data_IF_323231634222
#
_entry.id   IF_323231634222
#
_cell.length_a   1.000
_cell.length_b   1.000
_cell.length_c   1.000
_cell.angle_alpha   90.00
_cell.angle_beta   90.00
_cell.angle_gamma   90.00
#
_symmetry.space_group_name_H-M   'P 1'
#
loop_
_entity.id
_entity.type
_entity.pdbx_description
1 polymer ?
#
# COMPACT_ATOMS: atom_id res chain seq x y z
N UNK A 1 16.15 -0.10 9.26
CA UNK A 1 15.94 -0.83 10.68
C UNK A 1 14.74 0.91 11.56
N UNK A 2 15.80 1.72 11.87
CA UNK A 2 14.76 2.72 12.34
C UNK A 2 13.49 3.51 11.49
N UNK A 3 14.32 3.53 10.42
CA UNK A 3 13.53 4.76 9.33
C UNK A 3 11.85 3.52 9.07
N UNK A 4 12.10 2.03 9.50
CA UNK A 4 11.42 0.60 9.13
C UNK A 4 9.94 1.44 10.33
N UNK A 5 10.80 0.99 11.12
CA UNK A 5 9.38 1.75 12.64
C UNK A 5 9.05 2.90 12.43
N UNK A 6 9.72 3.42 11.73
CA UNK A 6 9.26 4.92 12.38
C UNK A 6 8.02 5.09 11.27
N UNK A 7 8.05 4.34 9.82
CA UNK A 7 7.40 4.42 8.95
C UNK A 7 5.66 4.21 8.99
N UNK A 8 6.08 2.86 9.77
CA UNK A 8 4.79 2.26 10.44
C UNK A 8 4.02 2.58 11.81
N UNK A 9 4.74 2.92 12.60
CA UNK A 9 4.09 3.63 13.43
C UNK A 9 3.33 5.37 13.47
N UNK A 10 4.26 5.73 12.11
CA UNK A 10 3.49 7.22 11.96
C UNK A 10 2.31 6.81 10.81
N UNK A 11 2.53 5.65 9.59
CA UNK A 11 1.28 5.84 9.11
C UNK A 11 0.51 5.01 9.77
N UNK A 12 0.26 4.60 11.03
CA UNK A 12 -0.74 4.11 11.97
C UNK A 12 -1.07 5.39 12.09
N UNK A 13 -0.41 6.30 12.94
CA UNK A 13 -0.96 7.36 13.48
C UNK A 13 -1.35 8.41 12.33
N UNK A 14 -1.12 8.48 11.34
CA UNK A 14 -1.57 9.07 10.31
C UNK A 14 -3.16 8.73 10.17
N UNK A 15 -3.27 7.46 9.91
CA UNK A 15 -4.60 6.50 10.04
C UNK A 15 -5.37 7.17 10.66
N UNK A 16 -5.11 7.05 12.15
CA UNK A 16 -6.12 7.18 13.10
C UNK A 16 -5.98 8.39 13.06
N UNK A 17 -5.43 9.41 12.74
CA UNK A 17 -6.03 10.88 12.46
C UNK A 17 -7.37 11.39 11.13
N UNK A 18 -7.02 10.52 10.68
CA UNK A 18 -8.27 10.27 9.07
C UNK A 18 -9.49 9.79 9.44
N UNK A 19 -9.53 8.75 10.59
CA UNK A 19 -10.96 8.41 11.43
C UNK A 19 -11.48 8.81 11.88
N UNK A 20 -12.66 8.77 11.55
CA UNK A 20 -13.82 9.12 12.83
C UNK A 20 -14.34 7.53 13.20
N UNK A 21 -14.05 7.11 14.76
CA UNK A 21 -14.03 5.96 15.03
C UNK A 21 -15.32 5.60 15.69
N UNK A 22 -16.29 6.93 15.93
CA UNK A 22 -17.75 6.35 16.75
C UNK A 22 -18.85 6.40 15.62
N UNK A 23 -18.93 5.60 14.92
CA UNK A 23 -19.85 4.67 13.94
C UNK A 23 -19.73 3.17 13.76
N UNK A 24 -19.05 2.70 14.67
CA UNK A 24 -18.84 1.31 14.91
C UNK A 24 -17.61 0.71 13.90
N UNK A 25 -16.77 1.47 13.48
CA UNK A 25 -15.63 1.35 13.04
C UNK A 25 -14.25 0.72 14.15
N UNK A 26 -13.97 -0.06 14.19
CA UNK A 26 -12.89 -0.76 15.23
C UNK A 26 -11.36 -1.45 14.40
N UNK A 27 -10.66 -0.61 14.92
CA UNK A 27 -8.80 -0.85 14.50
C UNK A 27 -8.87 -2.04 15.13
N UNK A 28 -8.19 -2.98 15.02
CA UNK A 28 -6.90 -3.64 15.59
C UNK A 28 -5.55 -3.52 15.18
N UNK A 29 -4.91 -3.82 15.68
CA UNK A 29 -3.01 -3.94 15.42
C UNK A 29 -2.80 -4.98 16.13
N UNK A 30 -2.21 -5.86 14.95
CA UNK A 30 -0.64 -7.08 15.49
C UNK A 30 0.30 -6.77 14.86
N UNK A 31 1.25 -6.91 15.96
CA UNK A 31 3.14 -6.87 15.62
C UNK A 31 3.15 -8.26 14.79
N UNK A 32 3.27 -8.24 13.43
CA UNK A 32 3.63 -9.38 12.83
C UNK A 32 4.79 -9.00 11.48
N UNK A 33 5.89 -9.59 11.36
CA UNK A 33 6.82 -8.98 10.30
C UNK A 33 6.19 -10.10 9.33
N UNK A 34 6.45 -9.68 7.90
CA UNK A 34 6.90 -10.07 6.83
C UNK A 34 7.36 -11.90 7.17
N UNK A 35 8.89 -11.74 7.90
CA UNK A 35 9.22 -12.87 7.74
C UNK A 35 8.71 -13.86 8.93
N UNK A 36 7.77 -13.38 9.86
CA UNK A 36 7.08 -14.34 10.42
C UNK A 36 5.98 -15.09 9.46
N UNK A 37 5.35 -14.22 8.71
CA UNK A 37 4.33 -14.82 7.88
C UNK A 37 5.15 -16.30 6.81
N UNK A 38 6.09 -15.80 6.45
CA UNK A 38 6.91 -16.94 5.59
C UNK A 38 7.23 -18.29 6.21
N UNK A 39 8.02 -17.98 7.79
CA UNK A 39 7.94 -19.05 8.68
C UNK A 39 6.75 -20.18 8.92
N UNK A 40 5.73 -18.96 9.13
CA UNK A 40 4.43 -19.70 9.40
C UNK A 40 4.20 -20.93 8.03
N UNK A 41 4.28 -19.83 7.23
CA UNK A 41 3.95 -20.88 5.83
C UNK A 41 4.76 -22.06 5.67
N UNK A 42 5.54 -22.37 5.92
CA UNK A 42 7.27 -23.26 5.56
C UNK A 42 6.30 -24.20 6.63
N UNK A 43 6.01 -23.63 8.06
CA UNK A 43 6.10 -24.53 9.12
C UNK A 43 4.96 -25.19 9.02
N UNK A 44 3.55 -24.37 8.35
CA UNK A 44 2.49 -25.09 8.31
C UNK A 44 2.17 -25.25 6.70
N UNK A 45 2.57 -25.75 6.08
CA UNK A 45 2.32 -25.67 4.98
C UNK A 45 1.20 -26.91 4.42
N UNK A 46 0.83 -28.16 5.04
CA UNK A 46 -0.08 -28.90 4.93
C UNK A 46 -0.86 -28.56 5.64
N UNK A 47 -1.36 -27.67 7.13
CA UNK A 47 -2.34 -27.12 7.80
C UNK A 47 -3.00 -26.00 7.59
N UNK A 48 -3.88 -25.09 8.69
CA UNK A 48 -4.10 -23.87 8.69
C UNK A 48 -3.04 -23.23 9.52
N UNK A 49 -2.82 -22.32 9.10
CA UNK A 49 -1.47 -21.28 9.42
C UNK A 49 -1.99 -20.36 10.48
N UNK A 50 -1.19 -20.10 11.27
CA UNK A 50 -1.61 -19.17 13.03
C UNK A 50 -1.71 -17.98 12.47
N UNK A 51 -1.02 -17.20 11.11
CA UNK A 51 -1.77 -16.02 10.34
C UNK A 51 -3.56 -16.09 10.39
N UNK A 52 -3.96 -17.69 9.89
CA UNK A 52 -5.40 -17.91 9.38
C UNK A 52 -6.09 -17.62 10.63
N UNK A 53 -5.68 -18.82 11.91
CA UNK A 53 -6.06 -18.46 12.81
C UNK A 53 -6.27 -17.35 13.88
N UNK A 54 -5.32 -16.46 13.61
CA UNK A 54 -5.21 -15.28 14.43
C UNK A 54 -6.43 -14.19 13.08
N UNK A 55 -6.60 -14.32 11.95
CA UNK A 55 -7.66 -13.64 11.39
C UNK A 55 -9.16 -13.84 11.26
N UNK A 56 -9.28 -15.26 11.62
CA UNK A 56 -10.44 -16.20 11.41
C UNK A 56 -10.90 -16.48 12.50
N UNK A 57 -10.30 -17.18 13.36
CA UNK A 57 -10.41 -18.31 14.54
C UNK A 57 -11.38 -17.31 15.45
N UNK A 58 -12.57 -17.75 16.22
CA UNK A 58 -13.81 -16.98 16.51
C UNK A 58 -14.34 -15.60 15.51
N UNK A 59 -14.31 -15.30 14.51
CA UNK A 59 -14.61 -14.17 13.60
C UNK A 59 -15.04 -14.75 12.18
N UNK A 60 -15.37 -15.69 12.21
CA UNK A 60 -16.41 -16.94 11.05
C UNK A 60 -17.10 -17.89 11.93
N UNK A 61 -18.66 -17.14 11.71
CA UNK A 61 -19.63 -17.97 12.80
C UNK A 61 -20.85 -17.13 12.75
N UNK A 62 -21.79 -17.57 13.33
CA UNK A 62 -23.39 -16.63 13.36
C UNK A 62 -23.13 -15.86 14.73
N UNK A 63 -23.30 -14.64 14.14
CA UNK A 63 -23.06 -13.44 15.01
C UNK A 63 -21.78 -13.07 15.12
N UNK A 64 -20.66 -13.35 14.35
CA UNK A 64 -19.65 -12.67 14.76
C UNK A 64 -19.20 -11.71 13.74
N UNK A 65 -18.57 -10.61 14.01
CA UNK A 65 -18.24 -9.98 12.89
C UNK A 65 -16.58 -9.86 11.89
N UNK A 66 -16.40 -10.61 11.19
CA UNK A 66 -15.43 -10.91 9.95
C UNK A 66 -14.58 -9.33 10.00
N UNK A 67 -13.01 -9.88 9.77
CA UNK A 67 -12.44 -8.45 9.42
C UNK A 67 -12.64 -7.71 8.01
N UNK A 68 -13.27 -6.50 7.45
CA UNK A 68 -13.54 -5.86 6.62
C UNK A 68 -12.63 -5.96 6.07
N UNK A 69 -11.47 -4.76 6.34
CA UNK A 69 -10.23 -4.54 5.79
C UNK A 69 -8.57 -5.38 6.46
N UNK A 70 -8.03 -5.71 5.66
CA UNK A 70 -6.82 -6.46 5.79
C UNK A 70 -5.86 -5.18 5.31
N UNK A 71 -5.10 -4.53 6.79
CA UNK A 71 -3.65 -3.70 5.97
C UNK A 71 -2.58 -4.40 6.35
N UNK A 72 -1.93 -5.29 5.79
CA UNK A 72 -0.52 -5.59 5.59
C UNK A 72 0.59 -3.94 5.41
N UNK A 73 1.33 -3.57 6.54
CA UNK A 73 1.95 -2.70 6.45
C UNK A 73 3.14 -3.34 5.98
N UNK A 74 3.75 -3.90 4.63
CA UNK A 74 4.69 -4.43 3.64
C UNK A 74 4.52 -3.57 2.29
N UNK A 75 6.05 -3.54 2.15
CA UNK A 75 6.44 -3.26 0.46
C UNK A 75 6.94 -4.39 0.23
N UNK A 76 5.69 -5.28 -0.55
CA UNK A 76 6.30 -6.40 -1.30
C UNK A 76 7.12 -6.50 -2.92
N UNK A 77 7.95 -7.03 -2.81
CA UNK A 77 9.06 -7.56 -3.74
C UNK A 77 8.62 -8.52 -4.64
N UNK A 78 9.34 -8.60 -5.64
CA UNK A 78 9.94 -9.51 -7.04
C UNK A 78 10.53 -10.46 -6.63
N UNK A 79 10.16 -11.33 -4.84
CA UNK A 79 10.54 -12.58 -4.52
C UNK A 79 9.56 -13.45 -4.18
N UNK A 80 9.83 -14.83 -4.66
CA UNK A 80 9.22 -15.97 -4.64
C UNK A 80 8.49 -15.59 -3.06
N UNK A 81 8.74 -15.67 -1.86
CA UNK A 81 8.58 -15.77 -0.23
C UNK A 81 7.53 -14.70 0.02
N UNK A 82 7.75 -13.78 -0.64
CA UNK A 82 7.09 -12.33 -1.04
C UNK A 82 5.57 -12.63 -1.30
N UNK A 83 5.48 -13.46 -2.23
CA UNK A 83 4.53 -13.99 -3.62
C UNK A 83 3.74 -14.93 -2.63
N UNK A 84 4.61 -16.18 -1.73
CA UNK A 84 3.68 -16.74 -1.46
C UNK A 84 3.14 -16.23 0.51
N UNK A 85 3.33 -15.67 0.99
CA UNK A 85 3.19 -14.66 2.10
C UNK A 85 1.67 -13.61 1.43
N UNK A 86 2.02 -13.18 0.54
CA UNK A 86 0.61 -12.67 -0.08
C UNK A 86 -0.58 -13.18 -0.98
N UNK A 87 -0.06 -14.54 -1.24
CA UNK A 87 -0.99 -15.46 -1.45
C UNK A 87 -2.04 -15.89 0.00
N UNK A 88 -1.27 -16.21 0.78
CA UNK A 88 -1.85 -16.76 2.33
C UNK A 88 -2.73 -15.51 2.87
N UNK A 89 -1.88 -14.47 3.35
CA UNK A 89 -2.51 -12.90 3.54
C UNK A 89 -4.15 -12.97 2.36
N UNK A 90 -3.87 -13.32 0.92
CA UNK A 90 -5.15 -13.22 -0.14
C UNK A 90 -6.13 -14.00 0.47
N UNK A 91 -5.70 -15.26 0.77
CA UNK A 91 -7.04 -16.65 0.80
C UNK A 91 -7.73 -16.36 2.49
N UNK A 92 -7.06 -15.90 3.21
CA UNK A 92 -7.66 -14.92 4.41
C UNK A 92 -8.67 -13.89 4.05
N UNK A 93 -8.04 -13.36 3.55
CA UNK A 93 -9.10 -11.60 2.61
C UNK A 93 -9.81 -12.43 2.60
N UNK A 94 -9.95 -13.76 0.80
CA UNK A 94 -11.25 -14.35 0.53
C UNK A 94 -12.21 -14.09 1.57
N UNK A 95 -11.52 -15.88 2.29
CA UNK A 95 -12.35 -16.10 3.39
C UNK A 95 -13.16 -15.92 4.13
N UNK A 96 -12.80 -14.34 4.51
CA UNK A 96 -13.45 -12.93 5.36
C UNK A 96 -14.24 -12.59 4.44
N UNK A 97 -14.67 -12.95 3.19
CA UNK A 97 -14.91 -11.79 2.55
C UNK A 97 -14.48 -10.66 2.74
N UNK A 98 -13.41 -10.26 2.97
CA UNK A 98 -12.77 -8.84 3.22
C UNK A 98 -12.01 -8.42 2.23
N UNK A 99 -10.76 -7.90 2.40
CA UNK A 99 -10.54 -6.96 1.40
C UNK A 99 -8.31 -7.06 1.88
N UNK A 100 -7.70 -7.26 0.99
CA UNK A 100 -6.18 -7.30 1.81
C UNK A 100 -5.63 -5.74 0.99
N UNK A 101 -5.18 -4.83 1.76
CA UNK A 101 -4.61 -3.85 1.19
C UNK A 101 -2.81 -3.75 1.47
N UNK A 102 -2.49 -3.73 0.66
CA UNK A 102 -0.75 -3.85 0.97
C UNK A 102 0.36 -2.71 0.00
N UNK A 103 1.25 -2.20 0.07
CA UNK A 103 2.22 -1.94 -0.36
C UNK A 103 2.84 -3.15 -1.65
N UNK A 104 3.05 -2.84 -3.00
CA UNK A 104 3.89 -3.05 -3.74
C UNK A 104 4.78 -2.32 -4.83
N UNK A 105 6.23 -3.05 -4.56
CA UNK A 105 7.37 -2.25 -4.96
C UNK A 105 6.78 -2.15 -6.75
N UNK A 106 7.34 -1.40 -7.28
CA UNK A 106 7.34 -1.22 -8.47
C UNK A 106 7.93 -2.30 -9.52
N UNK A 107 8.82 -3.30 -9.03
CA UNK A 107 9.66 -4.19 -9.52
C UNK A 107 8.74 -5.31 -9.54
N UNK A 108 7.53 -5.62 -9.14
CA UNK A 108 6.24 -6.34 -9.47
C UNK A 108 5.43 -6.42 -10.95
N UNK A 109 5.93 -5.15 -11.11
CA UNK A 109 5.47 -4.79 -12.99
C UNK A 109 6.55 -4.61 -13.51
N UNK A 110 7.94 -5.24 -13.26
CA UNK A 110 9.45 -4.77 -13.85
C UNK A 110 10.32 -3.49 -13.93
N UNK A 111 9.55 -2.35 -12.86
CA UNK A 111 10.53 -1.96 -12.81
C UNK A 111 10.92 -1.95 -12.04
N UNK A 112 12.72 -1.71 -12.48
CA UNK A 112 13.42 -1.78 -11.43
C UNK A 112 13.76 -0.85 -10.15
N UNK A 113 13.52 0.57 -10.51
CA UNK A 113 13.14 1.48 -9.69
C UNK A 113 13.06 2.60 -10.38
N UNK A 114 11.69 3.51 -9.70
CA UNK A 114 10.97 4.12 -10.06
C UNK A 114 11.16 5.63 -10.19
N UNK A 115 12.67 6.12 -9.49
CA UNK A 115 13.01 7.35 -9.32
C UNK A 115 13.96 7.01 -10.56
N UNK A 116 14.73 6.12 -10.96
CA UNK A 116 15.73 5.85 -11.95
C UNK A 116 15.47 5.78 -13.36
N UNK A 117 14.24 4.83 -13.49
CA UNK A 117 13.84 4.37 -14.35
C UNK A 117 12.37 4.76 -14.70
N UNK A 118 11.61 5.66 -14.71
CA UNK A 118 9.86 6.11 -14.47
C UNK A 118 9.46 5.74 -15.52
N UNK A 119 10.07 5.85 -17.46
CA UNK A 119 9.36 5.13 -18.31
C UNK A 119 9.55 3.66 -18.50
N UNK A 120 7.62 3.33 -18.77
CA UNK A 120 7.54 1.83 -19.04
C UNK A 120 9.06 1.18 -20.10
N UNK A 121 8.69 2.47 -20.98
CA UNK A 121 9.55 2.05 -22.44
C UNK A 121 11.12 1.39 -21.99
N UNK A 122 11.18 1.68 -20.59
CA UNK A 122 12.57 1.21 -20.74
C UNK A 122 12.78 0.26 -19.68
N UNK A 123 11.62 -0.40 -18.91
CA UNK A 123 11.65 -1.29 -17.87
C UNK A 123 12.34 -2.97 -18.31
N UNK A 124 12.22 -2.96 -19.58
CA UNK A 124 12.43 -4.63 -20.44
C UNK A 124 14.00 -4.55 -20.07
N UNK A 125 14.97 -3.62 -20.28
CA UNK A 125 16.14 -3.51 -20.19
C UNK A 125 16.56 -4.11 -19.24
N UNK A 126 16.06 -4.21 -18.20
CA UNK A 126 16.35 -4.65 -16.53
C UNK A 126 15.68 -6.41 -16.12
N UNK A 127 14.54 -6.72 -17.12
CA UNK A 127 13.71 -8.39 -17.21
C UNK A 127 14.69 -9.02 -17.35
N UNK A 128 14.70 -10.40 -16.32
CA UNK A 128 15.82 -10.99 -16.73
C UNK A 128 14.62 -12.16 -17.09
N UNK A 129 13.89 -12.41 -18.06
CA UNK A 129 13.61 -13.45 -18.96
C UNK A 129 12.07 -13.66 -17.97
N UNK A 130 11.54 -14.85 -18.01
CA UNK A 130 10.42 -15.39 -16.91
C UNK A 130 11.49 -16.18 -15.30
N UNK A 131 11.03 -15.92 -14.77
CA UNK A 131 11.91 -16.50 -13.50
C UNK A 131 10.75 -17.11 -12.96
N UNK A 132 11.18 -17.70 -12.02
CA UNK A 132 10.56 -18.30 -10.52
C UNK A 132 8.92 -17.17 -10.24
N UNK A 133 9.29 -16.64 -9.41
CA UNK A 133 8.79 -14.84 -9.17
C UNK A 133 8.00 -14.91 -10.66
N UNK A 134 8.17 -14.25 -11.62
CA UNK A 134 7.32 -13.54 -12.48
C UNK A 134 6.01 -15.19 -13.00
N UNK A 135 6.62 -16.41 -13.04
CA UNK A 135 5.41 -17.27 -12.96
C UNK A 135 4.27 -17.52 -11.56
N UNK A 136 5.38 -17.40 -10.66
CA UNK A 136 4.14 -17.80 -9.28
C UNK A 136 3.58 -16.14 -9.03
N UNK A 137 3.92 -15.38 -9.65
CA UNK A 137 3.08 -13.84 -9.67
C UNK A 137 1.92 -14.13 -10.48
N UNK A 138 2.33 -14.63 -11.53
CA UNK A 138 0.92 -15.03 -12.41
C UNK A 138 0.21 -15.79 -12.08
N UNK A 139 0.46 -17.03 -11.80
CA UNK A 139 -0.44 -18.16 -11.40
C UNK A 139 -0.88 -17.20 -9.68
N UNK A 140 -0.72 -16.49 -9.12
CA UNK A 140 -1.68 -15.85 -8.04
C UNK A 140 -2.19 -15.08 -8.78
N UNK A 141 -2.41 -14.29 -9.15
CA UNK A 141 -2.97 -13.57 -10.35
C UNK A 141 -4.43 -14.04 -10.99
N UNK A 142 -4.35 -14.83 -11.25
CA UNK A 142 -5.15 -16.00 -11.85
C UNK A 142 -6.48 -16.78 -10.89
N UNK A 143 -6.09 -16.78 -9.85
CA UNK A 143 -6.48 -17.33 -8.30
C UNK A 143 -7.62 -16.16 -7.98
N UNK A 144 -9.01 -17.21 -7.47
CA UNK A 144 -9.98 -16.12 -6.94
C UNK A 144 -9.96 -15.25 -6.03
N UNK A 145 -8.57 -15.60 -4.89
CA UNK A 145 -8.63 -14.63 -3.96
C UNK A 145 -7.93 -13.72 -4.52
N UNK A 146 -7.21 -13.62 -5.59
CA UNK A 146 -6.72 -12.21 -5.72
C UNK A 146 -7.73 -11.05 -5.99
N UNK A 147 -8.86 -11.65 -6.56
CA UNK A 147 -10.05 -10.26 -6.59
C UNK A 147 -10.28 -9.96 -5.04
N UNK A 148 -9.62 -9.99 -3.99
CA UNK A 148 -9.55 -9.31 -1.94
C UNK A 148 -8.53 -8.60 -2.69
N UNK A 149 -7.50 -8.55 -3.21
CA UNK A 149 -5.98 -7.92 -2.94
C UNK A 149 -5.82 -6.59 -3.70
N UNK A 150 -5.49 -5.22 -3.03
CA UNK A 150 -5.38 -4.04 -3.80
C UNK A 150 -3.64 -4.27 -3.08
N UNK A 151 -2.98 -3.72 -4.14
CA UNK A 151 -1.32 -3.52 -3.74
C UNK A 151 -1.24 -2.21 -4.39
N UNK A 152 -0.66 -0.92 -3.60
CA UNK A 152 -0.35 0.66 -3.77
C UNK A 152 0.91 0.65 -4.12
N UNK A 153 1.02 1.27 -5.07
CA UNK A 153 2.59 1.78 -5.54
C UNK A 153 2.62 3.17 -6.04
N UNK A 154 3.48 4.14 -6.30
CA UNK A 154 5.02 3.91 -5.05
C UNK A 154 4.22 4.42 -3.76
N UNK A 155 5.49 4.96 -2.71
CA UNK A 155 5.09 5.32 -1.78
C UNK A 155 4.85 6.26 -1.42
N UNK A 156 4.86 7.33 -0.21
CA UNK A 156 4.06 8.53 -0.03
C UNK A 156 4.78 8.87 1.27
N UNK A 157 4.63 10.05 1.68
CA UNK A 157 5.56 11.17 2.57
C UNK A 157 4.59 11.19 3.82
N UNK A 158 5.30 10.60 4.81
CA UNK A 158 4.35 10.75 5.95
C UNK A 158 4.97 12.32 6.78
N UNK A 159 6.24 12.69 6.91
CA UNK A 159 6.44 13.61 7.26
C UNK A 159 7.23 14.50 6.54
N UNK A 160 7.66 15.75 6.95
CA UNK A 160 8.72 16.87 6.71
C UNK A 160 9.64 16.67 6.87
N UNK A 161 10.74 16.42 6.41
CA UNK A 161 12.01 16.33 6.99
C UNK A 161 12.06 17.66 8.07
N UNK A 162 13.18 17.15 9.24
CA UNK A 162 13.52 18.33 10.13
C UNK A 162 14.32 19.14 9.48
N UNK A 163 14.45 20.52 9.95
CA UNK A 163 15.23 21.59 8.85
C UNK A 163 14.61 22.83 9.71
N UNK A 164 15.31 23.72 9.32
CA UNK A 164 15.35 25.44 9.37
C UNK A 164 14.24 25.29 8.71
N UNK A 165 13.85 25.33 7.62
CA UNK A 165 13.17 25.97 6.58
C UNK A 165 11.76 24.96 6.49
N UNK A 166 11.82 23.87 7.30
CA UNK A 166 10.54 22.87 7.28
C UNK A 166 10.07 22.63 8.65
N UNK A 167 11.03 21.46 9.30
CA UNK A 167 10.21 21.32 10.65
C UNK A 167 11.54 21.43 11.36
N UNK A 168 11.68 22.91 11.86
CA UNK A 168 12.47 23.31 13.14
C UNK A 168 12.25 22.35 14.21
N UNK A 169 13.37 22.08 15.33
CA UNK A 169 14.04 21.17 16.54
C UNK A 169 14.18 22.23 17.28
N UNK A 170 13.52 22.48 18.50
CA UNK A 170 13.91 23.75 19.44
C UNK A 170 15.43 23.41 20.42
N UNK A 171 15.40 21.83 20.46
CA UNK A 171 16.68 21.33 20.69
C UNK A 171 17.97 22.14 20.59
N UNK A 172 18.32 22.15 18.81
CA UNK A 172 19.44 22.40 18.52
C UNK A 172 18.89 22.22 17.17
N UNK A 173 19.94 22.99 16.35
CA UNK A 173 20.31 23.02 14.78
C UNK A 173 20.34 22.05 14.06
N UNK A 174 19.00 20.98 13.70
CA UNK A 174 19.50 19.83 12.75
C UNK A 174 18.91 20.23 11.57
N UNK A 175 19.41 19.50 10.22
CA UNK A 175 19.24 19.57 9.07
C UNK A 175 19.40 18.29 8.64
N UNK A 176 18.18 17.03 8.44
CA UNK A 176 17.89 15.80 8.02
C UNK A 176 18.23 15.16 6.72
N UNK A 177 18.35 16.25 6.04
CA UNK A 177 18.41 15.57 4.59
C UNK A 177 19.85 16.15 3.84
N UNK A 178 20.77 14.99 3.22
CA UNK A 178 21.74 15.67 3.00
C UNK A 178 21.59 15.96 2.16
N UNK A 179 22.96 16.98 1.45
CA UNK A 179 22.81 17.89 0.15
C UNK A 179 22.87 16.77 -1.22
N UNK A 180 23.00 15.39 -1.52
CA UNK A 180 23.23 14.63 -2.32
C UNK A 180 22.25 13.40 -1.64
N UNK A 181 21.45 12.65 -3.03
CA UNK A 181 20.74 11.57 -2.29
C UNK A 181 19.70 11.31 -1.63
N UNK A 182 18.66 12.62 -1.11
CA UNK A 182 18.22 12.91 -0.44
C UNK A 182 16.81 12.09 -0.43
N UNK A 183 16.55 11.14 -1.66
CA UNK A 183 15.45 10.67 -1.78
C UNK A 183 15.16 9.66 -0.81
N UNK A 184 15.99 9.03 -0.44
CA UNK A 184 15.92 7.82 0.77
C UNK A 184 15.92 8.37 2.33
N UNK A 185 16.52 9.68 2.34
CA UNK A 185 16.33 10.32 3.61
C UNK A 185 15.02 10.47 4.00
N UNK A 186 13.80 10.54 3.26
CA UNK A 186 12.33 11.38 3.33
C UNK A 186 11.78 9.86 4.63
N UNK A 187 10.68 10.59 5.11
CA UNK A 187 9.99 9.26 5.80
C UNK A 187 9.00 8.46 4.70
N UNK A 188 9.32 7.77 3.90
CA UNK A 188 8.35 7.05 3.29
C UNK A 188 7.38 5.91 4.16
N UNK A 189 5.77 5.69 3.50
CA UNK A 189 4.60 5.25 3.77
C UNK A 189 4.15 4.40 3.05
N UNK A 190 3.69 3.02 3.34
CA UNK A 190 2.89 2.69 2.68
C UNK A 190 2.09 3.01 2.31
N UNK A 191 1.42 3.18 0.65
CA UNK A 191 0.63 4.14 0.39
C UNK A 191 -1.11 2.86 0.91
N UNK A 192 -1.01 1.95 1.63
CA UNK A 192 -2.21 0.93 1.82
C UNK A 192 -2.49 2.04 3.24
N UNK A 193 -2.33 2.71 3.93
CA UNK A 193 -2.67 3.74 4.95
C UNK A 193 -3.79 4.43 3.74
N UNK A 194 -3.25 5.00 2.91
CA UNK A 194 -4.50 6.14 2.73
C UNK A 194 -5.69 5.17 1.86
N UNK A 195 -5.37 4.17 1.31
CA UNK A 195 -6.56 3.51 0.42
C UNK A 195 -7.20 2.88 2.06
N UNK A 196 -7.20 2.59 3.31
CA UNK A 196 -7.19 2.67 4.34
C UNK A 196 -8.24 3.64 5.12
N UNK A 197 -7.94 4.33 4.97
CA UNK A 197 -8.39 5.90 5.45
C UNK A 197 -9.75 6.38 4.45
N UNK A 198 -9.30 6.18 2.83
CA UNK A 198 -10.26 6.08 1.97
C UNK A 198 -11.45 5.02 2.33
N UNK A 199 -11.12 4.07 2.45
CA UNK A 199 -12.36 2.89 2.88
C UNK A 199 -13.08 2.81 4.09
N UNK A 200 -12.31 3.64 5.31
CA UNK A 200 -12.50 4.01 6.91
C UNK A 200 -13.90 4.89 6.79
N UNK A 201 -13.43 6.02 5.84
CA UNK A 201 -14.20 6.95 5.90
C UNK A 201 -15.50 7.04 5.42
N UNK A 202 -14.85 6.39 4.29
CA UNK A 202 -16.25 6.01 3.30
C UNK A 202 -17.50 4.89 4.36
N UNK A 203 -16.97 4.50 4.61
CA UNK A 203 -17.89 3.31 5.60
C UNK A 203 -18.79 3.65 7.01
N UNK A 204 -17.61 4.44 7.65
CA UNK A 204 -18.13 5.94 8.48
C UNK A 204 -19.60 6.60 7.89
N UNK A 205 -19.30 7.01 6.52
CA UNK A 205 -20.18 7.95 6.29
C UNK A 205 -22.26 7.28 6.00
N UNK A 206 -21.69 5.63 6.04
CA UNK A 206 -22.89 5.26 5.24
C UNK A 206 -23.02 3.98 4.73
N UNK A 207 -21.75 3.02 5.71
CA UNK A 207 -22.31 1.57 5.48
C UNK A 207 -21.11 1.22 3.59
N UNK A 208 -21.39 -0.01 3.70
CA UNK A 208 -20.55 -0.30 2.52
C UNK A 208 -21.29 -0.22 1.04
N UNK A 209 -20.62 0.00 0.43
CA UNK A 209 -20.99 0.37 -1.27
C UNK A 209 -19.84 0.02 -2.03
N UNK A 210 -20.40 -0.06 -2.89
CA UNK A 210 -18.98 -0.57 -4.32
C UNK A 210 -18.35 0.71 -4.71
N UNK A 211 -19.38 2.45 -4.19
CA UNK A 211 -18.65 3.73 -4.27
C UNK A 211 -17.70 3.58 -3.67
N UNK A 212 -17.38 3.16 -2.61
CA UNK A 212 -15.91 3.06 -1.51
C UNK A 212 -14.98 2.45 -2.25
N UNK A 213 -15.27 2.11 -3.37
CA UNK A 213 -13.83 1.40 -4.93
C UNK A 213 -13.83 2.57 -5.77
N UNK A 214 -14.23 3.71 -5.58
CA UNK A 214 -13.96 5.13 -6.45
C UNK A 214 -12.59 5.92 -6.20
N UNK A 215 -12.68 6.50 -7.02
CA UNK A 215 -10.92 7.33 -7.12
C UNK A 215 -11.35 8.29 -5.93
N UNK A 216 -10.48 8.44 -5.51
CA UNK A 216 -10.12 10.03 -4.67
C UNK A 216 -9.13 10.70 -4.22
N UNK A 217 -9.12 11.77 -3.99
CA UNK A 217 -7.78 12.81 -3.10
C UNK A 217 -7.76 12.99 -1.92
N UNK A 218 -6.70 12.36 -1.93
CA UNK A 218 -5.91 12.33 -0.18
C UNK A 218 -5.52 13.96 -0.50
N UNK A 219 -5.81 15.00 1.05
CA UNK A 219 -5.02 16.21 0.91
C UNK A 219 -4.59 16.47 2.03
N UNK A 220 -3.82 17.98 2.18
CA UNK A 220 -3.06 17.93 3.38
C UNK A 220 -2.18 16.97 3.59
N UNK A 221 -1.16 16.36 2.76
CA UNK A 221 -0.03 15.86 3.14
C UNK A 221 1.15 16.32 3.09
N UNK A 222 2.13 15.96 3.56
CA UNK A 222 3.71 16.85 3.33
C UNK A 222 4.02 16.87 2.40
N UNK A 223 4.21 18.18 2.15
CA UNK A 223 4.89 18.99 0.93
C UNK A 223 5.96 20.06 1.10
N UNK A 224 7.04 19.12 0.69
CA UNK A 224 8.48 19.82 0.79
C UNK A 224 9.25 20.72 -0.44
N UNK A 225 9.00 21.82 0.00
CA UNK A 225 9.55 23.13 -0.82
C UNK A 225 11.21 23.42 -0.43
N UNK A 226 12.21 23.18 -1.43
CA UNK A 226 13.49 22.97 -1.35
C UNK A 226 14.00 24.06 -2.68
N UNK A 227 15.33 24.65 -1.94
CA UNK A 227 15.72 25.14 -3.37
C UNK A 227 17.39 24.42 -4.03
N UNK A 228 16.68 24.51 -5.74
CA UNK A 228 17.64 23.82 -6.13
C UNK A 228 18.59 24.74 -7.33
N UNK A 229 19.43 25.10 -7.41
CA UNK A 229 20.34 26.40 -8.29
C UNK A 229 19.57 27.19 -8.40
N UNK A 230 19.17 28.22 -7.44
CA UNK A 230 18.70 29.23 -6.96
C UNK A 230 16.72 29.24 -7.25
N UNK A 231 16.04 27.95 -7.87
CA UNK A 231 14.94 27.79 -8.36
C UNK A 231 13.94 27.21 -7.03
N UNK A 232 12.89 27.33 -6.75
CA UNK A 232 12.25 26.99 -5.59
C UNK A 232 11.63 25.65 -6.66
N UNK A 233 11.84 24.38 -5.75
CA UNK A 233 11.89 22.16 -6.23
C UNK A 233 10.89 22.34 -5.27
N UNK A 234 9.36 21.79 -5.76
CA UNK A 234 8.54 21.19 -4.68
C UNK A 234 8.85 19.48 -5.12
N UNK A 235 9.10 18.81 -3.85
CA UNK A 235 9.09 17.26 -3.63
C UNK A 235 7.83 16.70 -3.72
N UNK A 236 7.86 16.00 -4.66
CA UNK A 236 6.48 14.93 -4.80
C UNK A 236 5.76 14.60 -3.15
N UNK A 237 4.42 14.25 -3.12
CA UNK A 237 3.85 13.75 -2.18
C UNK A 237 4.25 12.05 -2.14
N UNK A 238 3.54 11.73 -3.47
CA UNK A 238 4.36 10.32 -3.66
C UNK A 238 5.71 9.98 -4.29
N UNK A 239 6.54 8.95 -4.30
CA UNK A 239 7.58 8.93 -4.36
C UNK A 239 8.14 9.94 -5.81
N UNK A 240 7.43 9.98 -6.72
CA UNK A 240 8.09 10.37 -7.93
C UNK A 240 6.61 11.30 -8.93
N UNK A 241 7.06 12.48 -9.68
CA UNK A 241 5.84 12.72 -10.77
C UNK A 241 5.53 11.72 -11.87
N UNK A 242 4.51 10.97 -12.10
CA UNK A 242 3.91 9.87 -12.64
C UNK A 242 3.56 10.33 -13.65
N UNK A 243 3.99 9.88 -14.63
CA UNK A 243 3.29 9.61 -15.82
C UNK A 243 2.22 9.18 -16.42
N UNK A 244 1.16 9.20 -17.39
CA UNK A 244 0.09 8.38 -17.42
C UNK A 244 0.60 7.16 -17.83
N UNK A 245 1.63 7.06 -18.69
CA UNK A 245 1.87 5.69 -19.55
C UNK A 245 2.92 4.65 -18.51
N UNK A 246 3.68 5.24 -17.17
CA UNK A 246 3.76 4.18 -16.22
C UNK A 246 2.44 4.14 -15.47
N UNK A 247 1.45 5.26 -14.92
CA UNK A 247 0.44 4.75 -14.01
C UNK A 247 -0.13 3.69 -14.67
N UNK A 248 -0.40 3.53 -16.40
CA UNK A 248 -1.06 2.25 -16.75
C UNK A 248 -0.23 1.24 -16.78
N UNK A 249 0.68 0.88 -17.00
CA UNK A 249 1.97 0.34 -16.82
C UNK A 249 1.46 -0.70 -15.81
N UNK A 250 1.91 0.38 -14.85
CA UNK A 250 1.72 -0.22 -12.93
C UNK A 250 0.37 -0.71 -12.91
N UNK A 251 -0.67 -0.28 -13.86
CA UNK A 251 -2.21 -0.84 -13.42
C UNK A 251 -2.48 -2.29 -13.85
N UNK A 252 -1.82 -2.27 -15.53
CA UNK A 252 -1.88 -3.69 -16.07
C UNK A 252 -1.10 -5.01 -15.56
N UNK A 253 -0.28 -4.39 -14.58
CA UNK A 253 0.56 -5.63 -13.39
C UNK A 253 -0.07 -5.57 -12.21
N UNK A 254 -1.36 -5.04 -11.97
CA UNK A 254 -2.32 -4.96 -10.75
C UNK A 254 -2.00 -4.01 -9.82
N UNK A 255 -0.87 -3.25 -10.10
CA UNK A 255 -0.74 -2.20 -8.88
C UNK A 255 -1.45 -1.01 -9.02
N UNK A 256 -1.73 -0.14 -7.67
CA UNK A 256 -2.86 0.92 -7.95
C UNK A 256 -1.54 1.99 -7.99
N UNK A 257 -1.88 2.82 -8.44
CA UNK A 257 -0.56 3.84 -8.87
C UNK A 257 -1.09 5.19 -8.03
N UNK A 258 -0.11 5.26 -6.98
CA UNK A 258 -0.40 6.76 -5.83
C UNK A 258 0.15 7.45 -6.48
N UNK A 259 -0.66 8.69 -7.21
CA UNK A 259 -0.55 10.12 -7.76
C UNK A 259 -0.07 11.21 -7.07
N UNK A 260 0.86 12.08 -7.27
CA UNK A 260 1.08 13.18 -6.66
C UNK A 260 0.35 13.97 -7.76
N UNK A 261 -0.52 15.47 -7.53
CA UNK A 261 -0.76 16.28 -8.07
C UNK A 261 0.04 17.35 -7.93
N UNK A 262 0.68 17.72 -8.93
CA UNK A 262 1.55 18.50 -9.22
C UNK A 262 1.37 19.90 -8.61
N UNK A 263 2.69 20.14 -7.92
CA UNK A 263 2.59 21.52 -7.13
C UNK A 263 2.01 21.62 -5.41
N UNK A 264 1.17 20.84 -5.36
CA UNK A 264 0.07 20.25 -4.00
C UNK A 264 0.18 19.60 -3.41
N UNK A 265 -0.06 19.88 -2.26
CA UNK A 265 -0.03 18.80 -0.62
C UNK A 265 -0.91 17.66 -0.94
N UNK A 266 -1.24 16.71 -2.03
CA UNK A 266 -1.76 15.99 -2.12
C UNK A 266 -1.57 15.10 -3.10
N UNK A 267 -2.46 13.84 -3.25
CA UNK A 267 -2.18 12.38 -4.37
C UNK A 267 -3.69 12.36 -4.21
N UNK A 268 -3.81 11.44 -5.56
CA UNK A 268 -4.36 10.54 -6.22
C UNK A 268 -4.64 9.47 -6.02
N UNK A 269 -5.83 9.16 -5.58
CA UNK A 269 -6.07 7.13 -5.76
C UNK A 269 -6.81 7.16 -6.82
N UNK A 270 -6.13 6.36 -7.69
CA UNK A 270 -7.75 5.88 -8.91
C UNK A 270 -8.97 4.54 -8.25
N UNK A 271 -9.88 4.86 -8.63
CA UNK A 271 -10.57 3.71 -9.06
C UNK A 271 -9.67 2.55 -8.26
N UNK A 272 -9.87 1.79 -7.17
CA UNK A 272 -9.34 0.61 -6.58
C UNK A 272 -9.83 -0.93 -7.89
N UNK A 273 -9.04 -1.13 -7.89
CA UNK A 273 -8.80 -2.36 -8.88
C UNK A 273 -8.36 -3.49 -8.07
N UNK A 274 -8.44 -5.00 -8.19
CA UNK A 274 -7.50 -6.13 -7.60
C UNK A 274 -6.77 -6.77 -8.52
N UNK A 275 -5.37 -7.32 -7.95
CA UNK A 275 -4.37 -7.51 -8.38
C UNK A 275 -4.52 -8.39 -10.01
N UNK A 276 -6.01 -9.30 -9.47
CA UNK A 276 -6.51 -10.32 -10.21
C UNK A 276 -6.15 -10.18 -12.05
N UNK A 277 -5.49 -11.29 -12.72
CA UNK A 277 -5.49 -11.20 -14.24
C UNK A 277 -6.34 -11.44 -15.00
N UNK A 278 -7.92 -12.24 -14.28
CA UNK A 278 -9.37 -12.22 -15.02
C UNK A 278 -10.08 -11.54 -15.03
N UNK A 279 -9.84 -10.45 -14.10
CA UNK A 279 -10.71 -9.50 -13.59
C UNK A 279 -11.00 -8.64 -13.15
N UNK A 280 -10.56 -7.27 -13.27
CA UNK A 280 -10.11 -6.02 -12.52
C UNK A 280 -10.57 -5.79 -11.53
N UNK A 281 -12.09 -6.15 -11.28
CA UNK A 281 -13.24 -5.79 -10.55
C UNK A 281 -12.57 -6.02 -9.17
N UNK A 282 -12.58 -5.21 -8.03
CA UNK A 282 -12.32 -5.25 -6.37
C UNK A 282 -13.25 -6.48 -5.73
N UNK A 283 -13.37 -7.29 -4.72
CA UNK A 283 -14.46 -7.64 -4.46
C UNK A 283 -14.30 -7.70 -2.76
N UNK A 284 -15.08 -7.37 -2.11
CA UNK A 284 -14.91 -7.14 -0.65
C UNK A 284 -16.69 -7.15 0.28
N UNK A 285 -16.33 -6.43 1.19
CA UNK A 285 -17.18 -6.05 1.96
C UNK A 285 -18.51 -5.44 1.70
N UNK A 286 -18.76 -4.76 0.75
CA UNK A 286 -19.20 -4.07 0.18
C UNK A 286 -20.41 -4.63 -1.37
N UNK A 287 -20.37 -5.88 -1.55
CA UNK A 287 -20.29 -6.88 -2.20
C UNK A 287 -21.81 -7.69 -1.64
N UNK A 288 -21.89 -7.76 -0.43
CA UNK A 288 -22.97 -8.13 0.64
C UNK A 288 -24.20 -7.76 0.47
N UNK A 289 -23.73 -6.14 -0.06
CA UNK A 289 -25.10 -5.57 -0.02
C UNK A 289 -25.58 -5.80 -1.18
N UNK A 290 -26.31 -7.11 -0.91
CA UNK A 290 -27.91 -7.13 -2.16
C UNK A 290 -28.99 -6.84 -1.12
N UNK A 291 -29.91 -5.92 -1.27
CA UNK A 291 -30.74 -5.77 -1.21
C UNK A 291 -31.77 -6.78 -1.13
#
# INVERSE_FOLDING_TARGET
AFQDIESSWRGLYWLMKQLETEQGLRVFVADVSLLEIVADNEANAETTTELHKLLLENRVGEGSVPFSVIVADYQLQDEVQHCEALANLASVAADSHGVLVSGGSERLAGCPNLTQVPDPEHWYLHRQGDNDFTLLWNAIREQEYSRHVVLTCPRFMLRLPYGTHTSPMEAFDFEELPKDGQHAYYLWGNGAWLVAAQLGNYFSRGGWSQEATRGSKVTQLPLHVYKEHGQSQVKPCAEIPMLDTTARALREHGLVPIRSVRDEDSVIIPPLQSISSESTQLQGPWDEVRS
#
